data_IF_209049834338
#
_entry.id   IF_209049834338
#
_cell.length_a   1.000
_cell.length_b   1.000
_cell.length_c   1.000
_cell.angle_alpha   90.00
_cell.angle_beta   90.00
_cell.angle_gamma   90.00
#
_symmetry.space_group_name_H-M   'P 1'
#
loop_
_entity.id
_entity.type
_entity.pdbx_description
1 polymer ?
#
# COMPACT_ATOMS: atom_id res chain seq x y z
N UNK A 1 62.61 -10.75 11.86
CA UNK A 1 61.36 -11.46 10.90
C UNK A 1 60.10 -11.47 12.13
N UNK A 2 59.37 -10.46 11.80
CA UNK A 2 57.98 -10.55 12.32
C UNK A 2 56.88 -11.14 12.43
N UNK A 3 56.62 -12.13 13.48
CA UNK A 3 55.61 -12.93 14.33
C UNK A 3 54.47 -12.19 14.27
N UNK A 4 53.64 -12.30 13.27
CA UNK A 4 52.01 -11.54 13.16
C UNK A 4 50.90 -12.29 14.19
N UNK A 5 50.48 -11.26 14.91
CA UNK A 5 49.59 -11.46 15.88
C UNK A 5 48.69 -12.27 15.27
N UNK A 6 47.93 -12.99 15.49
CA UNK A 6 46.56 -13.43 15.43
C UNK A 6 45.67 -12.98 15.88
N UNK A 7 45.04 -12.44 15.06
CA UNK A 7 44.10 -11.87 15.86
C UNK A 7 42.88 -12.58 15.97
N UNK A 8 42.23 -12.16 17.06
CA UNK A 8 41.22 -12.80 18.00
C UNK A 8 39.40 -13.35 17.05
N UNK A 9 39.42 -14.40 16.93
CA UNK A 9 38.57 -14.70 16.37
C UNK A 9 37.09 -14.70 17.53
N UNK A 10 37.11 -13.21 17.53
CA UNK A 10 35.47 -13.24 18.01
C UNK A 10 34.30 -13.68 17.41
N UNK A 11 34.06 -14.99 17.50
CA UNK A 11 32.20 -15.16 17.13
C UNK A 11 31.52 -14.88 17.71
N UNK A 12 31.19 -13.50 16.89
CA UNK A 12 30.12 -12.82 17.37
C UNK A 12 28.70 -13.49 16.73
N UNK A 13 27.95 -14.21 17.76
CA UNK A 13 26.93 -14.99 17.26
C UNK A 13 25.94 -13.93 17.89
N UNK A 14 25.87 -12.90 16.58
CA UNK A 14 24.16 -12.31 16.75
C UNK A 14 23.51 -13.18 16.02
N UNK A 15 22.62 -14.17 17.22
CA UNK A 15 21.60 -14.84 17.19
C UNK A 15 20.56 -13.58 18.60
N UNK A 16 20.65 -12.43 17.07
CA UNK A 16 19.42 -11.49 17.62
C UNK A 16 18.12 -12.47 17.27
N UNK A 17 17.23 -12.86 18.32
CA UNK A 17 15.86 -13.49 18.11
C UNK A 17 15.00 -12.30 18.33
N UNK A 18 14.45 -11.09 18.03
CA UNK A 18 12.95 -10.61 18.45
C UNK A 18 12.26 -10.37 17.42
N UNK A 19 11.33 -11.51 17.12
CA UNK A 19 10.10 -10.92 16.25
C UNK A 19 10.25 -10.52 14.79
N UNK A 20 10.69 -11.63 14.19
CA UNK A 20 10.16 -11.67 12.64
C UNK A 20 8.09 -11.25 12.54
N UNK A 21 8.09 -9.73 12.54
CA UNK A 21 6.85 -9.43 11.80
C UNK A 21 7.56 -9.90 10.29
N UNK A 22 6.72 -10.97 9.70
CA UNK A 22 7.58 -11.03 8.23
C UNK A 22 6.55 -9.98 7.78
N UNK A 23 7.49 -8.90 6.70
CA UNK A 23 6.79 -7.59 5.91
C UNK A 23 5.90 -8.30 5.24
N UNK A 24 4.59 -8.21 5.39
CA UNK A 24 3.38 -8.63 4.58
C UNK A 24 3.40 -7.66 3.51
N UNK A 25 3.20 -8.27 2.43
CA UNK A 25 2.95 -7.94 1.10
C UNK A 25 1.73 -7.92 0.90
N UNK A 26 0.53 -7.07 0.12
CA UNK A 26 -0.72 -7.09 -0.15
C UNK A 26 -1.12 -6.64 -1.70
N UNK A 27 -1.76 -7.39 -2.37
CA UNK A 27 -2.23 -6.73 -3.62
C UNK A 27 -3.31 -6.13 -3.84
N UNK A 28 -3.70 -5.13 -3.66
CA UNK A 28 -4.81 -4.60 -4.01
C UNK A 28 -5.12 -4.01 -5.38
N UNK A 29 -6.58 -4.52 -5.98
CA UNK A 29 -7.15 -3.72 -7.13
C UNK A 29 -7.76 -3.09 -7.06
N UNK A 30 -7.37 -1.31 -8.25
CA UNK A 30 -8.17 -0.64 -8.29
C UNK A 30 -8.77 -0.28 -9.88
N UNK A 31 -10.09 -0.29 -9.19
CA UNK A 31 -10.73 0.48 -10.68
C UNK A 31 -11.59 1.90 -10.29
N UNK A 32 -11.84 2.39 -11.50
CA UNK A 32 -11.98 3.72 -11.93
C UNK A 32 -13.69 3.42 -12.44
N UNK A 33 -14.76 2.92 -11.91
CA UNK A 33 -16.09 2.91 -12.49
C UNK A 33 -17.03 4.08 -13.55
N UNK A 34 -16.37 5.26 -12.96
CA UNK A 34 -16.64 6.48 -14.04
C UNK A 34 -16.11 7.26 -14.98
N UNK A 35 -14.75 5.65 -15.72
CA UNK A 35 -14.23 6.19 -16.51
C UNK A 35 -13.88 4.63 -17.18
N UNK A 36 -14.96 5.11 -18.44
CA UNK A 36 -14.89 3.84 -19.45
C UNK A 36 -13.91 2.94 -20.50
N UNK A 37 -12.71 4.37 -20.58
CA UNK A 37 -11.56 4.06 -20.86
C UNK A 37 -10.49 3.42 -20.02
N UNK A 38 -11.01 3.49 -18.36
CA UNK A 38 -9.68 3.20 -17.50
C UNK A 38 -9.89 1.62 -17.54
N UNK A 39 -8.32 1.10 -17.05
CA UNK A 39 -8.19 -0.36 -16.95
C UNK A 39 -7.81 -0.28 -15.81
N UNK A 40 -7.97 -1.67 -14.94
CA UNK A 40 -7.65 -1.87 -13.59
C UNK A 40 -6.68 -2.26 -13.19
N UNK A 41 -6.25 -1.48 -12.16
CA UNK A 41 -4.45 -1.41 -11.90
C UNK A 41 -4.53 -2.32 -10.62
N UNK A 42 -3.41 -3.66 -10.96
CA UNK A 42 -2.99 -3.89 -9.31
C UNK A 42 -1.75 -3.28 -8.45
N UNK A 43 -1.62 -2.94 -7.46
CA UNK A 43 -1.03 -2.11 -6.45
C UNK A 43 -0.40 -3.20 -5.52
N UNK A 44 0.81 -3.41 -5.46
CA UNK A 44 1.24 -4.14 -4.25
C UNK A 44 2.01 -3.67 -3.46
N UNK A 45 1.30 -3.73 -2.24
CA UNK A 45 1.47 -2.46 -1.01
C UNK A 45 2.04 -3.45 -0.32
N UNK A 46 3.80 -2.46 0.54
CA UNK A 46 4.77 -3.13 1.56
C UNK A 46 3.73 -2.72 2.46
N UNK A 47 3.95 -3.93 3.77
CA UNK A 47 3.26 -3.35 5.48
C UNK A 47 4.34 -2.22 5.29
N UNK A 48 3.88 -1.25 5.90
CA UNK A 48 4.11 0.08 6.24
C UNK A 48 5.57 0.76 5.12
N UNK A 49 4.80 0.30 4.46
CA UNK A 49 5.99 0.46 2.78
C UNK A 49 5.40 2.03 2.71
N UNK A 50 6.05 2.25 1.03
CA UNK A 50 5.89 3.53 0.32
C UNK A 50 4.53 3.53 0.14
N UNK A 51 3.92 4.50 -0.04
CA UNK A 51 2.33 4.86 -0.74
C UNK A 51 2.41 4.14 -2.43
N UNK A 52 1.53 3.34 -2.75
CA UNK A 52 1.78 2.91 -4.09
C UNK A 52 0.37 4.01 -4.86
N UNK A 53 0.43 4.11 -6.38
CA UNK A 53 -0.38 4.97 -6.87
C UNK A 53 -1.04 4.67 -8.19
N UNK A 54 -2.44 4.96 -8.34
CA UNK A 54 -2.83 4.56 -9.85
C UNK A 54 -3.89 5.52 -9.87
N UNK A 55 -3.74 5.85 -11.05
CA UNK A 55 -4.16 7.15 -11.96
C UNK A 55 -5.23 6.36 -13.57
N UNK A 56 -6.19 6.93 -13.69
CA UNK A 56 -7.86 6.94 -14.90
C UNK A 56 -6.97 7.60 -15.83
N UNK A 57 -7.54 7.06 -17.13
CA UNK A 57 -7.26 8.42 -18.29
C UNK A 57 -7.94 9.66 -17.65
N UNK A 58 -8.71 9.46 -16.99
CA UNK A 58 -9.87 10.88 -16.89
C UNK A 58 -9.14 11.54 -15.82
N UNK A 59 -8.19 11.30 -15.60
CA UNK A 59 -7.46 11.98 -14.13
C UNK A 59 -7.78 11.85 -12.83
N UNK A 60 -8.75 10.94 -12.43
CA UNK A 60 -8.91 10.68 -11.26
C UNK A 60 -7.98 9.88 -11.11
N UNK A 61 -6.75 9.95 -9.92
CA UNK A 61 -5.93 9.75 -8.93
C UNK A 61 -6.11 9.27 -8.04
N UNK A 62 -5.49 7.79 -7.10
CA UNK A 62 -5.46 7.38 -6.09
C UNK A 62 -4.43 6.92 -5.31
N UNK A 63 -3.74 7.07 -4.19
CA UNK A 63 -2.73 6.59 -3.45
C UNK A 63 -3.25 6.07 -2.61
N UNK A 64 -2.38 4.80 -2.26
CA UNK A 64 -3.14 3.53 -1.11
C UNK A 64 -1.58 3.50 -0.04
N UNK A 65 -1.54 3.44 0.81
CA UNK A 65 -0.79 3.01 1.83
C UNK A 65 -1.22 2.16 2.54
N UNK A 66 -0.41 1.02 3.09
CA UNK A 66 -1.08 -0.14 3.99
C UNK A 66 -0.14 -0.02 5.22
N UNK A 67 -1.14 0.14 6.22
CA UNK A 67 -0.83 0.52 7.78
C UNK A 67 -0.02 -0.69 8.23
N UNK A 68 -0.88 -1.77 8.35
CA UNK A 68 -0.70 -3.10 9.17
C UNK A 68 -2.19 -4.35 8.63
N UNK A 69 -1.53 -5.47 8.69
CA UNK A 69 -2.41 -6.51 8.86
C UNK A 69 -2.84 -6.45 9.46
N UNK A 70 -4.50 -6.94 10.05
CA UNK A 70 -5.11 -6.62 10.95
C UNK A 70 -5.52 -8.54 11.45
N UNK A 71 -5.90 -9.08 12.08
CA UNK A 71 -6.50 -10.28 12.34
C UNK A 71 -7.69 -11.06 11.14
N UNK A 72 -7.95 -12.17 10.81
CA UNK A 72 -9.05 -12.43 9.93
C UNK A 72 -8.86 -11.78 8.69
N UNK A 73 -7.98 -11.83 7.85
CA UNK A 73 -7.14 -11.19 6.38
C UNK A 73 -7.84 -10.03 6.03
N UNK A 74 -7.80 -9.01 7.37
CA UNK A 74 -7.93 -7.79 6.73
C UNK A 74 -6.75 -6.77 6.83
N UNK A 75 -6.78 -6.03 5.70
CA UNK A 75 -5.86 -4.85 6.12
C UNK A 75 -6.45 -3.34 6.64
N UNK A 76 -5.60 -2.50 7.24
CA UNK A 76 -6.04 -1.30 7.37
C UNK A 76 -5.60 -0.67 6.74
N UNK A 77 -5.64 0.47 5.69
CA UNK A 77 -4.87 1.07 4.69
C UNK A 77 -5.22 2.67 5.01
N UNK A 78 -4.20 3.38 4.46
CA UNK A 78 -4.52 4.90 4.05
C UNK A 78 -4.94 5.06 2.95
N UNK A 79 -5.94 5.91 2.54
CA UNK A 79 -6.99 5.87 1.03
C UNK A 79 -6.37 7.78 0.62
N UNK A 80 -6.14 7.92 -0.50
CA UNK A 80 -6.39 9.34 -1.10
C UNK A 80 -6.93 9.27 -2.57
N UNK A 81 -8.12 9.69 -2.46
CA UNK A 81 -8.67 10.12 -4.05
C UNK A 81 -8.78 11.29 -4.15
N UNK A 82 -8.27 11.51 -5.51
CA UNK A 82 -8.37 13.00 -6.03
C UNK A 82 -8.66 13.39 -7.09
N UNK A 83 -9.40 13.97 -7.73
CA UNK A 83 -10.33 14.03 -9.35
C UNK A 83 -9.54 15.43 -9.65
N UNK A 84 -9.84 15.47 -11.08
CA UNK A 84 -8.70 16.38 -11.66
C UNK A 84 -7.97 17.02 -11.38
N UNK A 85 -7.12 16.45 -11.09
CA UNK A 85 -5.27 16.99 -11.33
C UNK A 85 -4.87 17.99 -12.04
N UNK A 86 -4.32 19.28 -11.78
CA UNK A 86 -4.15 20.18 -11.92
C UNK A 86 -5.48 20.78 -12.75
N UNK A 87 -6.42 20.99 -12.07
CA UNK A 87 -7.76 21.99 -12.54
C UNK A 87 -7.63 22.87 -10.98
N UNK A 88 -8.36 23.84 -11.24
CA UNK A 88 -8.70 24.98 -9.93
C UNK A 88 -9.92 23.83 -8.96
N UNK A 89 -10.23 23.04 -9.43
CA UNK A 89 -11.11 22.20 -8.91
C UNK A 89 -10.51 20.59 -8.34
N UNK A 90 -8.75 20.59 -7.95
CA UNK A 90 -8.30 19.38 -7.77
C UNK A 90 -8.54 19.44 -6.47
N UNK A 91 -9.40 19.00 -5.95
CA UNK A 91 -9.86 18.82 -3.99
C UNK A 91 -9.13 17.89 -3.78
N UNK A 92 -7.83 17.76 -3.55
CA UNK A 92 -7.08 16.64 -2.91
C UNK A 92 -7.35 17.16 -1.11
N UNK A 93 -7.93 16.53 -0.38
CA UNK A 93 -7.02 15.96 1.14
C UNK A 93 -7.74 14.73 1.97
N UNK A 94 -8.45 14.18 1.38
CA UNK A 94 -9.34 12.95 1.82
C UNK A 94 -9.14 11.71 2.09
N UNK A 95 -7.59 11.95 3.15
CA UNK A 95 -6.73 10.71 3.13
C UNK A 95 -7.68 10.25 4.35
N UNK A 96 -8.34 9.28 4.12
CA UNK A 96 -8.81 8.09 4.77
C UNK A 96 -8.80 7.21 5.58
N UNK A 97 -8.98 6.35 6.68
CA UNK A 97 -8.22 5.25 7.22
C UNK A 97 -9.82 3.96 6.70
N UNK A 98 -9.06 3.28 5.78
CA UNK A 98 -10.13 2.08 5.51
C UNK A 98 -9.84 0.77 5.99
N UNK A 99 -10.45 -0.09 5.59
CA UNK A 99 -10.10 -1.31 6.56
C UNK A 99 -10.77 -2.50 4.66
N UNK A 100 -10.03 -3.07 4.46
CA UNK A 100 -10.07 -3.68 3.13
C UNK A 100 -10.62 -5.12 3.97
N UNK A 101 -11.23 -6.43 3.91
CA UNK A 101 -11.81 -7.16 3.97
C UNK A 101 -10.73 -8.27 2.72
N UNK A 102 -10.76 -9.12 2.69
CA UNK A 102 -10.08 -10.30 1.26
C UNK A 102 -11.37 -10.74 0.70
N UNK A 103 -11.34 -10.08 -0.18
CA UNK A 103 -11.94 -10.47 -1.34
C UNK A 103 -13.61 -9.54 -2.04
N UNK A 104 -13.42 -8.50 -0.88
CA UNK A 104 -14.48 -7.27 -0.54
C UNK A 104 -13.84 -6.10 -1.31
N UNK A 105 -14.96 -6.04 -2.45
CA UNK A 105 -14.84 -4.44 -2.71
C UNK A 105 -15.20 -3.74 -1.95
N UNK A 106 -14.81 -2.08 -2.08
CA UNK A 106 -15.41 -1.00 -1.41
C UNK A 106 -14.91 0.20 -2.47
N UNK A 107 -16.19 0.74 -2.18
CA UNK A 107 -16.28 2.23 -2.96
C UNK A 107 -15.81 3.20 -2.14
N UNK A 108 -14.78 4.07 -2.64
CA UNK A 108 -14.40 5.78 -2.01
C UNK A 108 -14.77 6.56 -3.26
N UNK A 109 -15.77 7.89 -2.29
CA UNK A 109 -15.13 9.07 -3.36
C UNK A 109 -14.19 9.71 -2.87
N UNK A 110 -13.70 10.53 -4.08
CA UNK A 110 -13.02 12.20 -3.61
C UNK A 110 -14.20 13.05 -3.44
N UNK A 111 -13.62 14.37 -2.74
CA UNK A 111 -14.77 15.02 -2.29
C UNK A 111 -15.61 15.99 -3.21
N UNK A 112 -15.10 15.64 -4.75
CA UNK A 112 -15.84 16.10 -5.43
C UNK A 112 -16.90 15.02 -6.07
N UNK A 113 -17.04 13.91 -5.83
CA UNK A 113 -17.54 12.83 -5.90
C UNK A 113 -17.23 11.54 -7.31
N UNK A 114 -16.10 11.87 -7.71
CA UNK A 114 -15.32 10.74 -8.26
C UNK A 114 -14.99 9.69 -7.51
N UNK A 115 -15.73 8.12 -8.47
CA UNK A 115 -15.61 6.77 -7.34
C UNK A 115 -14.39 6.21 -7.84
N UNK A 116 -13.82 5.08 -6.76
CA UNK A 116 -12.88 4.77 -7.07
C UNK A 116 -12.95 3.34 -5.85
N UNK A 117 -13.14 2.00 -6.57
CA UNK A 117 -13.31 0.98 -6.15
C UNK A 117 -11.98 0.11 -5.94
N UNK A 118 -11.81 -0.23 -4.41
CA UNK A 118 -10.65 -0.81 -4.06
C UNK A 118 -10.95 -2.44 -3.85
N UNK A 119 -10.25 -3.19 -4.03
CA UNK A 119 -10.25 -4.65 -3.62
C UNK A 119 -9.23 -5.70 -3.12
N UNK A 120 -9.20 -5.65 -2.27
CA UNK A 120 -7.75 -6.38 -1.20
C UNK A 120 -7.63 -7.64 -1.95
N UNK A 121 -7.21 -8.71 -2.88
CA UNK A 121 -6.54 -9.87 -3.35
C UNK A 121 -6.43 -10.81 -2.55
N UNK A 122 -5.12 -10.46 -2.12
CA UNK A 122 -4.01 -11.36 -1.91
C UNK A 122 -3.32 -10.49 -0.32
N UNK A 123 -2.46 -11.77 0.28
CA UNK A 123 -1.86 -11.01 1.59
C UNK A 123 -0.80 -12.13 1.29
N UNK A 124 -0.02 -11.53 1.31
CA UNK A 124 1.76 -12.75 0.97
C UNK A 124 2.35 -12.11 2.83
N UNK A 125 2.83 -13.03 3.39
CA UNK A 125 3.07 -12.75 4.75
C UNK A 125 3.82 -13.89 4.99
#
# INVERSE_FOLDING_TARGET
MKCTLKAIVVAAALVTAASGAQAASYTVDVQFPDDANAKPVALELDDSGKPQTAKSPGGVFVAIYARHALAGKMLESSVNVIDKVGTAQASGTGITTEYFSLGQPRSILSPSGASVVLTLKQIHG
#
